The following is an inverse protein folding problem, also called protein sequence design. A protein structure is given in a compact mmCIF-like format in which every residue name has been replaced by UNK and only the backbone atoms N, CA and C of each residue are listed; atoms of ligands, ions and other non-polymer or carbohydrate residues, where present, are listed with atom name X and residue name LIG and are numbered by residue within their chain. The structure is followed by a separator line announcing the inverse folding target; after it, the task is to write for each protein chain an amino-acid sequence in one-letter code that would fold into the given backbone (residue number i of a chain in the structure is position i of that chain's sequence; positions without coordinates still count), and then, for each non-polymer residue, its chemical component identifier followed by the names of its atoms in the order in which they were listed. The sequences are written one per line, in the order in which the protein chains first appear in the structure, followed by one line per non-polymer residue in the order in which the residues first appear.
data_IF_601690966681
#
_entry.id   IF_601690966681
#
_cell.length_a   1.000
_cell.length_b   1.000
_cell.length_c   1.000
_cell.angle_alpha   90.00
_cell.angle_beta   90.00
_cell.angle_gamma   90.00
#
_symmetry.space_group_name_H-M   'P 1'
#
loop_
_entity.id
_entity.type
_entity.pdbx_description
1 polymer ?
#
# COMPACT_ATOMS: atom_id res chain seq x y z
N UNK A 1 47.17 16.04 1.96
CA UNK A 1 45.78 15.47 2.47
C UNK A 1 44.99 16.72 2.70
N UNK A 2 45.08 17.85 3.31
CA UNK A 2 43.59 18.78 3.70
C UNK A 2 43.12 19.13 2.29
N UNK A 3 43.59 19.09 1.24
CA UNK A 3 43.29 19.72 0.03
C UNK A 3 42.02 18.66 -0.21
N UNK A 4 42.51 17.21 -0.66
CA UNK A 4 42.02 15.84 -0.43
C UNK A 4 40.83 16.15 -0.08
N UNK A 5 40.87 16.51 0.90
CA UNK A 5 39.66 16.03 2.27
C UNK A 5 38.68 16.97 1.56
N UNK A 6 39.35 18.33 1.66
CA UNK A 6 37.98 19.59 1.01
C UNK A 6 36.99 19.48 -0.09
N UNK A 7 38.18 18.73 -1.35
CA UNK A 7 37.59 18.23 -2.40
C UNK A 7 36.55 17.38 -2.20
N UNK A 8 36.90 16.26 -1.34
CA UNK A 8 35.75 15.30 -0.91
C UNK A 8 35.23 15.47 -0.21
N UNK A 9 34.92 16.27 0.58
CA UNK A 9 33.75 16.97 1.07
C UNK A 9 33.01 17.89 0.05
N UNK A 10 33.37 18.64 -0.88
CA UNK A 10 32.79 19.78 -1.36
C UNK A 10 31.76 18.58 -2.77
N UNK A 11 32.75 17.36 -2.75
CA UNK A 11 31.98 16.49 -3.93
C UNK A 11 30.50 15.58 -2.95
N UNK A 12 30.92 15.41 -1.93
CA UNK A 12 29.94 15.03 -1.16
C UNK A 12 29.24 15.50 -0.71
N UNK A 13 29.06 16.78 -0.57
CA UNK A 13 27.67 17.94 -0.45
C UNK A 13 26.82 17.96 -2.03
N UNK A 14 27.67 17.92 -2.53
CA UNK A 14 26.97 18.22 -4.29
C UNK A 14 26.33 16.93 -4.39
N UNK A 15 26.77 15.58 -3.88
CA UNK A 15 26.20 14.24 -4.71
C UNK A 15 25.03 13.74 -3.19
N UNK A 16 25.33 14.46 -2.17
CA UNK A 16 24.12 14.39 -0.82
C UNK A 16 23.61 15.28 -0.46
N UNK A 17 22.61 15.89 -1.14
CA UNK A 17 21.95 17.09 -0.42
C UNK A 17 21.42 16.90 1.04
N UNK A 18 21.17 15.70 1.21
CA UNK A 18 20.89 15.47 3.00
C UNK A 18 21.61 16.06 3.91
N UNK A 19 22.98 15.54 3.20
CA UNK A 19 23.75 16.09 4.38
C UNK A 19 24.11 17.65 3.83
N UNK A 20 24.25 18.27 2.76
CA UNK A 20 23.74 19.90 2.28
C UNK A 20 23.19 20.62 3.59
N UNK A 21 21.80 19.95 3.07
CA UNK A 21 20.68 20.59 4.35
C UNK A 21 21.02 20.04 6.03
N UNK A 22 21.56 19.25 6.43
CA UNK A 22 21.88 19.04 7.89
C UNK A 22 23.22 20.06 8.06
N UNK A 23 24.38 20.38 7.15
CA UNK A 23 25.03 21.35 7.82
C UNK A 23 24.41 23.02 7.07
N UNK A 24 23.77 23.35 6.80
CA UNK A 24 22.73 24.33 6.40
C UNK A 24 22.30 24.93 7.69
N UNK A 25 21.53 23.96 8.36
CA UNK A 25 20.27 23.62 9.44
C UNK A 25 20.71 22.84 10.51
N UNK A 26 21.78 22.61 11.37
CA UNK A 26 22.71 21.99 11.80
C UNK A 26 21.44 22.02 13.42
N UNK A 27 20.87 23.36 13.78
CA UNK A 27 20.30 22.95 14.93
C UNK A 27 18.76 22.19 14.64
N UNK A 28 18.31 22.89 13.63
CA UNK A 28 16.76 22.48 13.13
C UNK A 28 16.43 21.06 12.90
N UNK A 29 17.58 20.43 12.41
CA UNK A 29 17.45 19.44 11.95
C UNK A 29 17.13 18.01 13.28
N UNK A 30 17.89 18.34 14.12
CA UNK A 30 18.14 17.60 15.32
C UNK A 30 16.88 17.40 15.99
N UNK A 31 16.05 18.61 16.32
CA UNK A 31 15.02 19.43 16.79
C UNK A 31 13.84 19.05 16.23
N UNK A 32 14.18 19.18 14.57
CA UNK A 32 13.05 18.35 14.18
C UNK A 32 12.67 16.65 14.30
N UNK A 33 13.87 16.51 14.14
CA UNK A 33 13.84 14.96 14.43
C UNK A 33 13.32 14.31 16.10
N UNK A 34 13.55 14.89 16.65
CA UNK A 34 13.07 15.09 17.99
C UNK A 34 12.07 14.74 18.34
N UNK A 35 11.04 16.17 17.60
CA UNK A 35 9.83 16.08 17.16
C UNK A 35 9.00 15.41 16.77
N UNK A 36 9.52 14.81 15.49
CA UNK A 36 9.06 13.68 14.57
C UNK A 36 8.78 12.63 15.38
N UNK A 37 9.93 12.29 16.09
CA UNK A 37 9.75 11.17 16.81
C UNK A 37 9.00 10.94 18.11
N UNK A 38 9.01 11.81 18.53
CA UNK A 38 7.75 12.57 19.75
C UNK A 38 6.16 12.38 19.18
N UNK A 39 5.89 12.98 17.56
CA UNK A 39 4.98 12.64 17.02
C UNK A 39 4.51 11.42 16.66
N UNK A 40 5.45 10.52 16.23
CA UNK A 40 5.74 9.33 15.76
C UNK A 40 5.20 8.08 16.65
N UNK A 41 5.73 8.43 18.15
CA UNK A 41 4.75 7.62 19.52
C UNK A 41 3.90 8.44 19.60
N UNK A 42 3.37 9.02 19.96
CA UNK A 42 2.37 10.46 20.52
C UNK A 42 1.08 9.50 19.53
N UNK A 43 1.29 10.18 18.12
CA UNK A 43 0.20 9.72 17.63
C UNK A 43 0.29 7.73 16.94
N UNK A 44 1.03 7.06 17.81
CA UNK A 44 0.93 5.99 16.87
C UNK A 44 1.27 5.67 15.99
N UNK A 45 2.06 6.03 15.45
CA UNK A 45 1.94 5.98 13.37
C UNK A 45 2.20 4.52 13.06
N UNK A 46 2.82 3.25 13.64
CA UNK A 46 3.43 2.01 13.78
C UNK A 46 2.81 1.24 13.50
N UNK A 47 1.31 2.10 14.07
CA UNK A 47 -0.09 0.88 14.37
C UNK A 47 -0.50 1.13 12.59
N UNK A 48 -0.17 2.19 12.66
CA UNK A 48 -1.00 2.78 10.62
C UNK A 48 -0.83 2.02 9.79
N UNK A 49 -2.00 0.87 9.15
CA UNK A 49 -1.25 0.68 7.76
C UNK A 49 -1.26 1.62 6.29
N UNK A 50 0.22 1.28 5.62
CA UNK A 50 0.18 1.94 5.16
C UNK A 50 -1.15 1.82 3.66
N UNK A 51 -1.61 2.53 3.29
CA UNK A 51 -2.79 2.48 2.05
C UNK A 51 -2.42 3.26 0.77
N UNK A 52 -3.30 2.82 -0.16
CA UNK A 52 -3.05 2.93 -1.42
C UNK A 52 -1.63 2.44 -1.83
N UNK A 53 -1.54 1.39 -1.89
CA UNK A 53 -0.66 0.49 -2.52
C UNK A 53 -1.06 -0.11 -3.43
N UNK A 54 -0.73 -0.68 -4.98
CA UNK A 54 -1.40 -1.42 -5.79
C UNK A 54 0.04 -2.66 -5.94
N UNK A 55 -0.38 -3.40 -5.60
CA UNK A 55 1.19 -4.57 -5.66
C UNK A 55 0.91 -6.19 -6.14
N UNK A 56 1.30 -6.21 -7.23
CA UNK A 56 1.62 -7.30 -8.16
C UNK A 56 2.50 -8.41 -7.43
N UNK A 57 2.08 -9.75 -7.41
CA UNK A 57 2.42 -10.99 -7.25
C UNK A 57 2.40 -11.93 -8.41
N UNK A 58 3.59 -12.04 -8.90
CA UNK A 58 4.32 -12.26 -10.39
C UNK A 58 4.49 -13.78 -9.68
N UNK A 59 4.93 -14.33 -11.19
CA UNK A 59 5.49 -15.81 -11.00
C UNK A 59 5.01 -16.40 -11.98
N UNK A 60 5.72 -17.96 -12.47
CA UNK A 60 4.72 -19.05 -13.11
C UNK A 60 4.08 -19.66 -12.43
N UNK A 61 3.44 -20.99 -12.61
CA UNK A 61 2.40 -21.80 -11.71
C UNK A 61 3.33 -22.27 -10.86
N UNK A 62 2.62 -22.46 -9.44
CA UNK A 62 3.44 -23.24 -8.94
C UNK A 62 4.32 -22.65 -8.21
N UNK A 63 4.96 -21.43 -8.30
CA UNK A 63 5.67 -20.58 -7.14
C UNK A 63 5.12 -19.94 -6.06
N UNK A 64 3.70 -20.66 -5.76
CA UNK A 64 3.58 -19.91 -3.97
C UNK A 64 2.79 -18.29 -4.40
N UNK A 65 2.88 -17.51 -5.15
CA UNK A 65 2.36 -16.01 -5.61
C UNK A 65 1.04 -15.79 -4.66
N UNK A 66 -0.14 -17.05 -4.47
CA UNK A 66 -1.34 -16.96 -4.48
C UNK A 66 -1.32 -16.98 -2.26
N UNK A 67 -0.29 -18.00 -2.33
CA UNK A 67 0.25 -18.26 -0.60
C UNK A 67 0.85 -16.83 -0.40
N UNK A 68 1.86 -16.53 -0.71
CA UNK A 68 2.44 -15.06 -0.89
C UNK A 68 1.82 -13.80 0.15
N UNK A 69 0.70 -13.84 -0.99
CA UNK A 69 -0.44 -12.72 -0.95
C UNK A 69 -1.81 -12.81 0.02
N UNK A 70 -2.11 -14.16 0.31
CA UNK A 70 -2.82 -14.34 1.27
C UNK A 70 -1.96 -13.86 2.73
N UNK A 71 -0.66 -14.57 3.01
CA UNK A 71 -0.13 -14.58 4.19
C UNK A 71 -0.06 -13.24 4.14
N UNK A 72 0.38 -11.84 3.22
CA UNK A 72 0.57 -10.25 3.71
C UNK A 72 -1.14 -9.97 4.14
N UNK A 73 -2.00 -10.91 3.32
CA UNK A 73 -3.39 -9.90 3.31
C UNK A 73 -3.89 -10.62 5.13
N UNK A 74 -3.43 -11.53 5.11
CA UNK A 74 -3.67 -11.98 6.76
C UNK A 74 -3.55 -11.28 7.90
N UNK A 75 -1.56 -11.44 7.30
CA UNK A 75 -0.81 -10.93 8.60
C UNK A 75 -1.22 -9.25 8.81
N UNK A 76 -1.32 -8.81 7.57
CA UNK A 76 -2.02 -7.32 7.89
C UNK A 76 -3.14 -6.65 8.60
N UNK A 77 -4.06 -7.97 8.12
CA UNK A 77 -5.42 -7.94 8.84
C UNK A 77 -5.15 -8.21 10.58
N UNK A 78 -4.73 -9.32 10.82
CA UNK A 78 -4.34 -9.52 12.66
C UNK A 78 -3.31 -8.51 13.24
N UNK A 79 -2.70 -7.74 12.38
CA UNK A 79 -1.65 -6.47 13.30
C UNK A 79 -2.01 -5.48 13.16
N UNK A 80 -2.78 -5.09 12.10
CA UNK A 80 -3.43 -3.61 12.15
C UNK A 80 -5.34 -3.42 12.35
N UNK A 81 -6.08 -4.73 12.65
CA UNK A 81 -7.32 -4.33 12.71
C UNK A 81 -7.55 -4.30 14.02
N UNK A 82 -8.20 -2.85 14.66
CA UNK A 82 -8.91 -2.57 15.80
C UNK A 82 -7.43 -2.14 16.41
N UNK A 83 -6.62 -1.63 15.66
CA UNK A 83 -5.20 -0.58 16.60
C UNK A 83 -5.71 0.85 16.91
N UNK A 84 -5.65 1.72 17.58
CA UNK A 84 -5.52 3.11 17.73
C UNK A 84 -4.50 3.61 16.99
N UNK A 85 -5.21 4.91 15.83
CA UNK A 85 -4.07 5.12 14.91
C UNK A 85 -4.42 6.63 15.07
N UNK A 86 -3.83 7.55 14.80
CA UNK A 86 -3.69 9.37 14.53
C UNK A 86 -4.90 9.37 12.90
N UNK A 87 -5.93 9.69 12.75
CA UNK A 87 -6.23 10.10 11.57
C UNK A 87 -6.10 11.73 11.01
N UNK A 88 -5.54 12.19 10.65
CA UNK A 88 -5.09 13.33 10.00
C UNK A 88 -6.19 13.94 9.74
N UNK A 89 -7.09 13.61 8.88
CA UNK A 89 -8.17 14.24 8.90
C UNK A 89 -8.78 14.61 9.57
N UNK A 90 -9.44 14.15 10.11
CA UNK A 90 -10.07 14.12 12.24
C UNK A 90 -9.59 14.92 12.75
N UNK A 91 -8.17 14.88 13.13
CA UNK A 91 -7.00 15.77 13.56
C UNK A 91 -7.45 14.50 15.11
N UNK A 92 -7.64 13.59 15.67
CA UNK A 92 -7.86 13.37 16.32
C UNK A 92 -7.44 11.41 16.00
N UNK A 93 -7.34 10.49 17.67
CA UNK A 93 -7.22 9.32 17.58
C UNK A 93 -8.69 8.51 17.51
N UNK A 94 -8.43 7.52 16.34
CA UNK A 94 -9.62 6.75 15.52
C UNK A 94 -9.23 5.53 15.64
N UNK A 95 -10.15 4.44 15.88
CA UNK A 95 -9.51 2.93 15.83
C UNK A 95 -9.86 2.38 14.31
N UNK A 96 -8.62 1.94 13.85
CA UNK A 96 -8.11 1.42 12.61
C UNK A 96 -9.41 0.14 12.75
N UNK A 97 -9.95 0.23 11.70
CA UNK A 97 -10.79 -1.27 10.81
C UNK A 97 -10.19 -2.00 9.85
N UNK A 98 -10.08 -3.13 9.71
CA UNK A 98 -8.95 -3.64 8.65
C UNK A 98 -10.48 -4.31 8.09
N UNK A 99 -10.48 -4.19 6.96
CA UNK A 99 -11.75 -5.01 5.66
C UNK A 99 -10.87 -5.62 4.62
N UNK A 100 -11.34 -6.90 4.52
CA UNK A 100 -10.99 -7.88 3.46
C UNK A 100 -11.46 -8.31 2.18
N UNK A 101 -11.53 -7.72 1.11
CA UNK A 101 -12.57 -8.08 -0.05
C UNK A 101 -11.40 -9.42 -0.51
N UNK A 102 -11.66 -10.48 -1.31
CA UNK A 102 -11.13 -11.95 -1.82
C UNK A 102 -11.80 -12.37 -2.69
N UNK A 103 -11.22 -12.79 -3.60
CA UNK A 103 -11.87 -14.02 -4.19
C UNK A 103 -11.29 -15.37 -3.89
N UNK A 104 -10.32 -15.40 -2.89
CA UNK A 104 -9.22 -16.54 -2.38
C UNK A 104 -10.66 -16.66 -0.95
N UNK A 105 -10.54 -18.40 -0.44
CA UNK A 105 -10.96 -18.26 0.68
C UNK A 105 -9.94 -17.73 1.89
N UNK A 106 -10.26 -17.11 3.06
CA UNK A 106 -9.15 -16.64 3.95
C UNK A 106 -10.21 -17.05 5.11
N UNK A 107 -9.02 -17.62 5.93
CA UNK A 107 -8.92 -17.78 7.69
C UNK A 107 -9.72 -16.45 8.45
N UNK A 108 -9.77 -15.76 7.66
CA UNK A 108 -10.26 -13.99 8.25
C UNK A 108 -11.37 -13.60 7.77
N UNK A 109 -12.43 -12.61 8.27
CA UNK A 109 -13.31 -12.35 7.60
C UNK A 109 -13.46 -11.41 6.52
N UNK A 110 -14.04 -12.05 5.53
CA UNK A 110 -13.81 -11.05 4.09
C UNK A 110 -15.35 -11.16 3.47
N UNK A 111 -15.57 -10.29 2.32
CA UNK A 111 -16.97 -10.42 1.68
C UNK A 111 -16.02 -10.82 0.00
N UNK A 112 -16.55 -11.37 -0.51
CA UNK A 112 -16.21 -11.79 -1.52
C UNK A 112 -16.48 -11.21 -2.88
N UNK A 113 -15.55 -11.38 -3.48
CA UNK A 113 -15.03 -10.41 -4.79
C UNK A 113 -15.82 -10.41 -5.66
N UNK A 114 -16.70 -9.71 -6.19
CA UNK A 114 -17.19 -9.78 -6.95
C UNK A 114 -17.20 -9.20 -8.07
N UNK A 115 -16.98 -7.65 -8.04
CA UNK A 115 -16.22 -7.07 -9.18
C UNK A 115 -15.93 -5.60 -8.47
N UNK A 116 -15.18 -4.66 -9.25
CA UNK A 116 -14.57 -3.60 -9.00
C UNK A 116 -15.62 -2.72 -8.51
N UNK A 117 -16.40 -2.43 -9.15
CA UNK A 117 -17.57 -1.70 -8.43
C UNK A 117 -18.41 -1.76 -7.18
N UNK A 118 -18.17 -3.18 -6.79
CA UNK A 118 -17.95 -3.31 -5.52
C UNK A 118 -16.86 -3.01 -4.45
N UNK A 119 -15.70 -2.44 -4.64
CA UNK A 119 -14.61 -2.21 -3.94
C UNK A 119 -15.34 -0.19 -3.83
N UNK A 120 -15.26 0.31 -4.54
CA UNK A 120 -15.84 1.90 -4.63
C UNK A 120 -17.18 1.50 -3.68
N UNK A 121 -18.06 1.08 -4.25
CA UNK A 121 -19.09 1.20 -2.94
C UNK A 121 -18.72 0.75 -1.45
N UNK A 122 -18.19 0.00 -1.37
CA UNK A 122 -17.33 -0.76 -0.10
C UNK A 122 -16.98 0.83 0.64
N UNK A 123 -15.82 1.09 -0.11
CA UNK A 123 -15.21 2.67 0.53
C UNK A 123 -15.83 3.61 0.70
N UNK A 124 -17.04 3.55 -0.04
CA UNK A 124 -18.00 5.01 0.13
C UNK A 124 -18.49 4.68 1.75
N UNK A 125 -19.50 3.47 1.58
CA UNK A 125 -20.15 3.17 2.83
C UNK A 125 -19.16 3.25 4.14
N UNK A 126 -17.91 2.65 4.13
CA UNK A 126 -17.22 2.76 4.74
C UNK A 126 -16.45 4.22 5.23
N UNK A 127 -16.38 4.80 4.46
CA UNK A 127 -16.51 6.12 5.18
C UNK A 127 -17.66 6.89 5.44
N UNK A 128 -18.62 6.77 5.34
CA UNK A 128 -19.79 7.13 6.12
C UNK A 128 -19.72 6.58 7.24
N UNK A 129 -19.54 5.42 7.25
CA UNK A 129 -19.26 4.54 8.46
C UNK A 129 -18.62 5.03 9.70
N UNK A 130 -17.68 5.53 8.88
CA UNK A 130 -16.27 5.89 9.73
C UNK A 130 -16.13 7.34 10.08
N UNK A 131 -17.58 8.29 9.44
CA UNK A 131 -17.34 9.26 10.17
C UNK A 131 -18.68 9.55 11.65
N UNK A 132 -19.50 8.01 11.22
CA UNK A 132 -20.54 8.36 12.75
C UNK A 132 -19.61 7.64 13.84
N UNK A 133 -18.64 6.85 13.28
CA UNK A 133 -18.49 5.49 14.23
C UNK A 133 -16.53 6.16 15.00
N UNK A 134 -16.21 6.94 14.61
CA UNK A 134 -14.97 7.56 15.27
C UNK A 134 -14.14 6.08 15.01
N UNK A 135 -13.65 5.89 13.51
CA UNK A 135 -13.19 4.34 12.98
C UNK A 135 -12.64 5.18 11.91
N UNK A 136 -11.50 4.62 11.26
CA UNK A 136 -10.65 4.39 10.08
C UNK A 136 -10.29 3.24 9.21
N UNK A 137 -11.27 2.95 8.48
CA UNK A 137 -11.56 1.65 7.85
C UNK A 137 -10.47 2.02 6.89
N UNK A 138 -9.62 0.81 6.51
CA UNK A 138 -8.33 0.62 5.75
C UNK A 138 -9.50 -1.37 4.90
N UNK A 139 -9.58 -0.75 3.26
CA UNK A 139 -9.85 -1.76 2.74
C UNK A 139 -8.86 -2.42 2.08
N UNK A 140 -8.44 -3.76 1.94
CA UNK A 140 -7.60 -4.60 1.75
C UNK A 140 -8.31 -5.39 0.68
N UNK A 141 -8.11 -5.55 -0.93
CA UNK A 141 -8.17 -5.79 -2.09
C UNK A 141 -7.29 -6.92 -2.39
N UNK A 142 -7.76 -8.22 -2.25
CA UNK A 142 -7.20 -9.07 -2.94
C UNK A 142 -7.85 -10.22 -4.08
N UNK A 143 -7.38 -9.81 -5.09
CA UNK A 143 -7.47 -10.92 -6.61
C UNK A 143 -6.33 -11.67 -7.11
N UNK A 144 -6.93 -12.66 -6.89
CA UNK A 144 -5.88 -14.15 -7.43
C UNK A 144 -6.23 -13.79 -8.70
N UNK A 145 -5.05 -14.37 -9.36
CA UNK A 145 -5.16 -14.73 -11.15
C UNK A 145 -5.93 -13.12 -11.84
N UNK A 146 -5.97 -12.30 -11.34
CA UNK A 146 -6.36 -10.92 -11.64
C UNK A 146 -6.14 -10.73 -13.33
N UNK A 147 -5.32 -11.24 -13.81
CA UNK A 147 -5.18 -11.22 -15.16
C UNK A 147 -5.84 -11.68 -16.09
N UNK A 148 -6.58 -12.90 -15.45
CA UNK A 148 -7.95 -13.60 -16.23
C UNK A 148 -8.82 -12.69 -16.38
N UNK A 149 -9.04 -11.82 -15.09
CA UNK A 149 -10.71 -11.50 -14.95
C UNK A 149 -9.99 -10.32 -16.09
N UNK A 150 -9.02 -9.47 -15.62
CA UNK A 150 -8.89 -8.00 -16.43
C UNK A 150 -7.23 -8.15 -17.61
N UNK A 151 -8.22 -9.22 -18.35
CA UNK A 151 -7.12 -9.20 -19.61
C UNK A 151 -7.45 -8.40 -20.71
N UNK A 152 -6.30 -7.78 -21.31
CA UNK A 152 -5.99 -6.27 -22.47
C UNK A 152 -7.26 -6.38 -23.21
N UNK A 153 -7.18 -7.88 -23.44
CA UNK A 153 -8.42 -7.92 -24.79
C UNK A 153 -10.33 -7.59 -24.39
N UNK A 154 -10.10 -7.90 -23.05
CA UNK A 154 -11.84 -6.87 -22.71
C UNK A 154 -12.11 -6.04 -21.82
N UNK A 155 -10.86 -5.47 -21.73
CA UNK A 155 -10.56 -4.04 -20.97
C UNK A 155 -11.11 -3.19 -21.50
N UNK A 156 -10.95 -2.66 -22.94
CA UNK A 156 -12.00 -1.84 -23.61
C UNK A 156 -12.96 -1.52 -23.34
N UNK A 157 -13.63 -2.63 -23.15
CA UNK A 157 -15.35 -2.21 -23.12
C UNK A 157 -15.60 -2.51 -21.70
N UNK A 158 -14.77 -3.30 -20.25
CA UNK A 158 -15.17 -3.29 -19.18
C UNK A 158 -14.80 -2.53 -18.18
N UNK A 159 -13.71 -1.91 -18.42
CA UNK A 159 -12.97 -0.31 -17.41
C UNK A 159 -14.67 0.42 -17.52
N UNK A 160 -15.27 0.49 -16.10
CA UNK A 160 -15.67 1.75 -16.17
C UNK A 160 -14.55 2.68 -15.77
N UNK A 161 -14.79 3.96 -15.79
CA UNK A 161 -13.79 5.38 -15.78
C UNK A 161 -14.07 5.61 -14.31
N UNK A 162 -15.36 5.35 -13.47
CA UNK A 162 -15.12 5.55 -12.18
C UNK A 162 -13.98 4.42 -11.39
N UNK A 163 -13.73 3.04 -12.10
CA UNK A 163 -12.77 2.37 -11.52
C UNK A 163 -11.36 2.82 -11.48
N UNK A 164 -11.05 3.35 -12.68
CA UNK A 164 -9.63 3.67 -12.90
C UNK A 164 -9.74 5.25 -11.82
N UNK A 165 -10.88 6.20 -11.74
CA UNK A 165 -10.57 6.89 -11.24
C UNK A 165 -10.08 7.07 -9.56
N UNK A 166 -11.13 5.27 -9.22
CA UNK A 166 -11.22 4.84 -7.55
C UNK A 166 -9.38 4.24 -7.54
N UNK A 167 -8.99 3.60 -8.42
CA UNK A 167 -7.68 2.76 -8.38
C UNK A 167 -6.18 4.60 -8.54
N UNK A 168 -6.52 5.73 -9.30
CA UNK A 168 -6.05 6.69 -9.22
C UNK A 168 -5.81 7.23 -8.47
N UNK A 169 -7.20 7.20 -7.00
CA UNK A 169 -7.42 7.77 -6.04
C UNK A 169 -7.34 6.79 -4.49
N UNK A 170 -6.92 5.59 -4.53
CA UNK A 170 -6.62 4.79 -3.43
C UNK A 170 -6.01 5.02 -2.43
N UNK A 171 -5.53 5.82 -2.32
CA UNK A 171 -5.02 6.80 -1.39
C UNK A 171 -6.09 7.37 -0.29
N UNK A 172 -7.11 8.31 -1.10
CA UNK A 172 -8.06 8.96 -0.65
C UNK A 172 -8.88 7.78 0.22
N UNK A 173 -9.29 6.81 -0.54
CA UNK A 173 -9.81 5.93 -0.26
C UNK A 173 -9.46 5.23 1.19
N UNK A 174 -8.40 4.80 1.24
CA UNK A 174 -7.93 3.99 2.01
C UNK A 174 -7.65 2.60 1.62
N UNK A 175 -7.89 2.32 -0.11
CA UNK A 175 -8.00 0.90 -0.47
C UNK A 175 -6.56 0.78 -0.67
N UNK A 176 -5.99 -0.45 -1.05
CA UNK A 176 -4.65 -1.23 -1.22
C UNK A 176 -5.23 -2.61 -1.75
N UNK A 177 -4.60 -2.71 -3.24
CA UNK A 177 -5.46 -3.90 -3.90
C UNK A 177 -3.76 -4.69 -4.28
N UNK A 178 -3.79 -6.04 -3.39
CA UNK A 178 -2.89 -7.28 -3.66
C UNK A 178 -3.48 -7.74 -4.86
N UNK A 179 -2.41 -8.53 -5.65
CA UNK A 179 -3.11 -9.05 -6.89
C UNK A 179 -1.93 -10.35 -7.54
N UNK A 180 -2.29 -11.15 -7.96
CA UNK A 180 -1.26 -11.87 -8.44
C UNK A 180 -1.31 -12.23 -10.17
N UNK A 181 -0.56 -12.17 -10.81
CA UNK A 181 -0.32 -12.81 -12.06
C UNK A 181 1.05 -13.77 -12.93
N UNK A 182 0.73 -14.40 -13.75
CA UNK A 182 1.86 -15.13 -14.47
C UNK A 182 2.89 -14.14 -14.88
N UNK A 183 2.57 -13.32 -15.66
CA UNK A 183 3.67 -12.54 -15.75
C UNK A 183 3.42 -10.68 -16.01
N UNK A 184 3.78 -9.66 -15.47
CA UNK A 184 3.34 -9.01 -15.13
C UNK A 184 2.92 -8.13 -16.48
N UNK A 185 3.85 -8.59 -17.87
CA UNK A 185 3.51 -8.24 -19.23
C UNK A 185 1.85 -8.01 -19.77
N UNK A 186 1.06 -9.26 -19.09
CA UNK A 186 -0.20 -9.75 -19.19
C UNK A 186 -0.84 -8.85 -18.70
N UNK A 187 -0.78 -8.24 -17.34
CA UNK A 187 -1.53 -7.47 -17.37
C UNK A 187 -2.09 -5.73 -18.08
N UNK A 188 -3.04 -5.48 -17.85
CA UNK A 188 -3.26 -4.00 -18.46
C UNK A 188 -2.25 -3.22 -18.67
N UNK A 189 -2.01 -2.15 -19.16
CA UNK A 189 -1.03 -1.18 -19.59
C UNK A 189 -1.36 -0.17 -18.44
N UNK A 190 -2.74 0.50 -18.30
CA UNK A 190 -2.90 0.71 -16.89
C UNK A 190 -2.55 0.60 -15.76
N UNK A 191 -3.21 -0.43 -15.57
CA UNK A 191 -2.60 -1.23 -13.89
C UNK A 191 -1.30 -1.36 -13.28
N UNK A 192 -0.77 -1.54 -14.81
CA UNK A 192 1.25 -1.57 -14.81
C UNK A 192 1.33 -0.11 -14.67
N UNK A 193 1.13 1.21 -14.84
CA UNK A 193 1.54 2.40 -14.72
C UNK A 193 1.19 2.86 -13.41
N UNK A 194 0.05 2.32 -12.90
CA UNK A 194 -0.44 2.65 -11.59
C UNK A 194 0.10 1.68 -10.26
N UNK A 195 0.61 0.37 -10.79
CA UNK A 195 1.63 -0.44 -10.08
C UNK A 195 2.95 -0.05 -8.94
N UNK A 196 2.44 0.23 -7.68
CA UNK A 196 4.06 0.53 -6.88
C UNK A 196 4.58 -0.30 -6.48
N UNK A 197 4.48 -1.88 -6.62
CA UNK A 197 5.71 -2.90 -6.66
C UNK A 197 5.54 -4.14 -7.15
N UNK A 198 6.29 -4.50 -7.68
CA UNK A 198 6.03 -5.70 -8.34
C UNK A 198 7.30 -7.05 -7.56
N UNK A 199 6.32 -7.79 -6.96
CA UNK A 199 7.14 -9.36 -6.19
C UNK A 199 7.31 -10.45 -6.98
N UNK A 200 8.03 -10.55 -7.38
CA UNK A 200 8.44 -11.90 -8.37
C UNK A 200 8.94 -13.17 -7.24
N UNK A 201 7.65 -13.90 -7.65
CA UNK A 201 7.50 -15.11 -6.62
C UNK A 201 8.49 -16.47 -7.19
N UNK A 202 9.35 -16.81 -6.45
CA UNK A 202 10.01 -18.08 -6.55
C UNK A 202 10.22 -18.91 -5.57
N UNK A 203 10.70 -20.37 -6.08
CA UNK A 203 10.96 -20.99 -5.08
C UNK A 203 12.38 -21.57 -4.69
N UNK A 204 12.72 -20.49 -3.69
CA UNK A 204 14.21 -21.07 -3.23
C UNK A 204 15.00 -22.66 -3.63
N UNK A 205 13.93 -23.63 -2.89
CA UNK A 205 14.20 -24.93 -2.73
C UNK A 205 13.17 -25.96 -2.95
N UNK A 206 12.90 -26.98 -3.84
CA UNK A 206 12.56 -28.17 -3.58
C UNK A 206 12.05 -29.01 -3.01
N UNK A 207 11.51 -28.86 -1.58
CA UNK A 207 10.97 -29.70 -0.83
C UNK A 207 9.65 -30.50 -1.22
#
# INVERSE_FOLDING_TARGET
MLILALIGLAVALVLFPTLRCALCHPFLLPLSAVRDLYLYFRRREFNRYATGELVAYTGLFGKGKTLSVVHRVVSAYRHYDNKPVWCPRRKKMVTQRVKVISNVSLAIPYEDFVSLEQVVLAAERNQEYDDQHDTLTVTLVLGDEFSVQMNSRNFKTNIDPLFLNTILTCRHYYISLYYTAQRFGHVDALLRQVTSCVIDCDKLWRF
#
